data_IF_098245353548
#
_entry.id   IF_098245353548
#
_cell.length_a   1.000
_cell.length_b   1.000
_cell.length_c   1.000
_cell.angle_alpha   90.00
_cell.angle_beta   90.00
_cell.angle_gamma   90.00
#
_symmetry.space_group_name_H-M   'P 1'
#
loop_
_entity.id
_entity.type
_entity.pdbx_description
1 polymer ?
#
# COMPACT_ATOMS: atom_id res chain seq x y z
N UNK A 1 12.55 -21.32 -17.45
CA UNK A 1 11.41 -20.23 -18.48
C UNK A 1 10.42 -20.36 -17.86
N UNK A 2 9.91 -20.67 -16.77
CA UNK A 2 8.38 -20.80 -15.95
C UNK A 2 8.41 -19.45 -15.63
N UNK A 3 9.92 -19.15 -14.86
CA UNK A 3 9.82 -17.89 -13.68
C UNK A 3 9.43 -16.50 -14.56
N UNK A 4 9.96 -16.70 -16.00
CA UNK A 4 9.93 -15.48 -16.99
C UNK A 4 8.64 -15.16 -17.40
N UNK A 5 7.93 -16.23 -17.65
CA UNK A 5 6.78 -16.54 -17.86
C UNK A 5 5.66 -15.21 -17.18
N UNK A 6 5.55 -16.16 -15.55
CA UNK A 6 5.06 -15.70 -14.62
C UNK A 6 5.35 -14.28 -13.90
N UNK A 7 6.37 -13.89 -14.24
CA UNK A 7 6.85 -12.59 -14.44
C UNK A 7 5.93 -11.63 -15.32
N UNK A 8 5.82 -11.68 -16.42
CA UNK A 8 5.50 -11.31 -17.62
C UNK A 8 3.91 -11.39 -17.48
N UNK A 9 3.12 -12.51 -16.96
CA UNK A 9 1.90 -12.32 -16.64
C UNK A 9 1.21 -11.29 -15.74
N UNK A 10 2.29 -11.41 -14.35
CA UNK A 10 1.65 -10.34 -13.61
C UNK A 10 1.88 -8.72 -13.95
N UNK A 11 3.32 -8.60 -14.88
CA UNK A 11 3.40 -7.17 -14.58
C UNK A 11 2.64 -6.37 -15.95
N UNK A 12 2.94 -7.30 -17.23
CA UNK A 12 2.65 -6.65 -18.25
C UNK A 12 0.97 -6.06 -18.04
N UNK A 13 0.15 -6.54 -17.44
CA UNK A 13 -0.86 -6.30 -17.70
C UNK A 13 -0.71 -4.64 -16.66
N UNK A 14 -0.04 -4.56 -15.60
CA UNK A 14 -0.18 -3.29 -14.55
C UNK A 14 0.65 -2.13 -15.80
N UNK A 15 1.76 -2.77 -16.62
CA UNK A 15 2.79 -2.15 -17.26
C UNK A 15 1.57 -0.98 -18.26
N UNK A 16 0.85 -1.95 -18.69
CA UNK A 16 -0.29 -1.63 -20.17
C UNK A 16 -1.36 -0.31 -19.36
N UNK A 17 -2.02 -0.75 -18.23
CA UNK A 17 -2.62 0.10 -17.49
C UNK A 17 -2.23 1.42 -17.01
N UNK A 18 -0.86 1.56 -16.72
CA UNK A 18 0.21 2.33 -16.34
C UNK A 18 0.36 3.22 -18.15
N UNK A 19 0.68 2.82 -18.71
CA UNK A 19 0.93 3.07 -20.44
C UNK A 19 0.04 3.66 -20.92
N UNK A 20 -1.78 3.30 -20.76
CA UNK A 20 -2.91 3.90 -20.84
C UNK A 20 -3.53 5.43 -20.27
N UNK A 21 -3.09 4.86 -18.72
CA UNK A 21 -3.46 6.34 -17.95
C UNK A 21 -2.35 7.68 -18.70
N UNK A 22 -1.00 7.17 -19.06
CA UNK A 22 -0.05 7.97 -19.29
C UNK A 22 -0.51 8.50 -20.61
N UNK A 23 -1.00 7.69 -21.96
CA UNK A 23 -1.32 8.33 -22.96
C UNK A 23 -2.60 8.68 -23.28
N UNK A 24 -3.52 8.59 -21.96
CA UNK A 24 -5.33 9.57 -21.59
C UNK A 24 -4.57 10.88 -21.71
N UNK A 25 -3.56 10.79 -20.74
CA UNK A 25 -3.30 12.09 -20.54
C UNK A 25 -2.41 12.80 -21.34
N UNK A 26 -1.51 12.50 -21.90
CA UNK A 26 -0.47 12.89 -23.17
C UNK A 26 -1.36 13.55 -24.19
N UNK A 27 -2.86 12.53 -24.97
CA UNK A 27 -3.32 13.11 -25.46
C UNK A 27 -4.26 13.99 -25.48
N UNK A 28 -4.26 14.46 -24.38
CA UNK A 28 -5.33 15.50 -23.19
C UNK A 28 -7.12 14.95 -23.51
N UNK A 29 -6.81 13.53 -23.99
CA UNK A 29 -8.77 12.56 -23.51
C UNK A 29 -8.71 12.78 -22.26
N UNK A 30 -7.73 12.89 -20.96
CA UNK A 30 -8.07 13.06 -19.57
C UNK A 30 -7.18 14.31 -19.37
N UNK A 31 -8.05 14.97 -18.35
CA UNK A 31 -6.97 16.01 -17.72
C UNK A 31 -5.64 15.48 -16.61
N UNK A 32 -4.50 16.06 -16.90
CA UNK A 32 -3.13 15.55 -16.22
C UNK A 32 -3.24 16.01 -15.01
N UNK A 33 -3.98 16.76 -14.52
CA UNK A 33 -4.34 17.52 -13.52
C UNK A 33 -5.45 16.76 -12.58
N UNK A 34 -6.31 16.09 -13.20
CA UNK A 34 -7.45 15.39 -12.35
C UNK A 34 -7.61 14.00 -12.19
N UNK A 35 -6.07 13.16 -11.86
CA UNK A 35 -5.83 12.12 -11.32
C UNK A 35 -6.47 11.67 -10.25
N UNK A 36 -6.21 12.21 -8.99
CA UNK A 36 -7.23 12.52 -7.79
C UNK A 36 -8.78 12.09 -7.88
N UNK A 37 -9.09 12.21 -9.29
CA UNK A 37 -10.68 11.97 -9.25
C UNK A 37 -10.87 10.33 -9.82
N UNK A 38 -9.89 9.59 -10.43
CA UNK A 38 -9.87 8.31 -10.88
C UNK A 38 -8.95 7.31 -9.05
N UNK A 39 -8.20 8.16 -8.79
CA UNK A 39 -8.05 7.97 -6.69
C UNK A 39 -9.52 8.02 -5.78
N UNK A 40 -9.88 8.80 -5.98
CA UNK A 40 -11.56 9.18 -5.25
C UNK A 40 -12.25 8.01 -5.84
N UNK A 41 -12.24 7.83 -6.77
CA UNK A 41 -13.22 6.56 -7.39
C UNK A 41 -12.94 5.83 -6.81
N UNK A 42 -11.90 4.96 -7.21
CA UNK A 42 -11.21 3.57 -6.63
C UNK A 42 -11.31 3.41 -5.54
N UNK A 43 -10.53 4.41 -4.40
CA UNK A 43 -10.47 4.25 -3.00
C UNK A 43 -12.22 4.65 -1.81
N UNK A 44 -12.57 5.63 -2.48
CA UNK A 44 -13.99 5.45 -1.98
C UNK A 44 -14.96 4.90 -2.36
N UNK A 45 -14.80 4.45 -3.57
CA UNK A 45 -16.35 3.66 -3.90
C UNK A 45 -15.76 2.13 -4.28
N UNK A 46 -15.25 1.88 -5.13
CA UNK A 46 -15.17 0.65 -6.06
C UNK A 46 -13.82 -0.54 -5.04
N UNK A 47 -12.76 0.15 -3.83
CA UNK A 47 -11.98 -0.65 -3.09
C UNK A 47 -13.16 -0.95 -1.96
N UNK A 48 -14.09 -0.05 -1.45
CA UNK A 48 -15.18 -0.29 -0.46
C UNK A 48 -15.56 -1.74 -0.49
N UNK A 49 -16.37 -1.53 -1.68
CA UNK A 49 -17.15 -2.46 -2.44
C UNK A 49 -16.46 -4.20 -2.84
N UNK A 50 -15.32 -4.08 -3.25
CA UNK A 50 -14.63 -5.14 -3.39
C UNK A 50 -13.94 -5.78 -2.16
N UNK A 51 -13.39 -4.65 -1.48
CA UNK A 51 -12.72 -5.14 0.31
C UNK A 51 -14.41 -6.39 0.64
N UNK A 52 -15.54 -5.92 1.27
CA UNK A 52 -16.66 -5.88 1.29
C UNK A 52 -16.88 -7.30 0.54
N UNK A 53 -16.70 -7.65 -0.79
CA UNK A 53 -17.22 -8.73 -1.39
C UNK A 53 -15.80 -9.82 -1.49
N UNK A 54 -14.59 -9.43 -0.94
CA UNK A 54 -13.27 -10.08 -0.95
C UNK A 54 -13.19 -10.59 0.39
N UNK A 55 -12.87 -9.82 1.40
CA UNK A 55 -12.63 -10.56 2.94
C UNK A 55 -14.00 -11.15 3.25
N UNK A 56 -15.34 -10.51 3.05
CA UNK A 56 -16.51 -11.23 3.56
C UNK A 56 -16.50 -12.67 2.87
N UNK A 57 -16.26 -13.37 1.81
CA UNK A 57 -16.40 -14.72 1.50
C UNK A 57 -15.48 -15.68 2.00
N UNK A 58 -14.25 -14.75 2.15
CA UNK A 58 -12.97 -15.58 2.89
C UNK A 58 -13.15 -16.23 3.88
N UNK A 59 -12.87 -17.16 4.45
CA UNK A 59 -12.56 -17.66 5.92
C UNK A 59 -11.17 -16.99 6.28
N UNK A 60 -12.33 -16.49 7.86
CA UNK A 60 -10.52 -15.86 8.54
C UNK A 60 -10.62 -17.54 9.55
N UNK A 61 -8.95 -17.77 9.54
CA UNK A 61 -8.39 -18.77 10.55
C UNK A 61 -8.02 -17.85 11.85
N UNK A 62 -7.66 -18.85 12.47
CA UNK A 62 -6.42 -17.81 13.85
C UNK A 62 -5.67 -17.75 13.02
N UNK A 63 -4.38 -18.43 12.40
CA UNK A 63 -3.60 -18.23 12.05
C UNK A 63 -3.31 -16.93 11.23
N UNK A 64 -4.37 -16.47 10.45
CA UNK A 64 -4.40 -15.19 9.79
C UNK A 64 -4.30 -14.15 10.59
N UNK A 65 -4.63 -14.04 12.23
CA UNK A 65 -4.37 -13.08 12.99
C UNK A 65 -2.86 -13.07 13.57
N UNK A 66 -2.02 -13.83 13.27
CA UNK A 66 -0.87 -13.71 13.33
C UNK A 66 0.00 -13.39 12.47
N UNK A 67 -0.67 -13.16 11.24
CA UNK A 67 -0.27 -12.34 9.85
C UNK A 67 -0.34 -11.04 10.24
N UNK A 68 -1.05 -10.51 10.96
CA UNK A 68 -1.54 -8.92 11.00
C UNK A 68 -0.54 -8.72 12.01
N UNK A 69 -0.37 -9.66 13.23
CA UNK A 69 0.35 -9.10 14.65
C UNK A 69 1.88 -9.06 13.89
N UNK A 70 2.12 -10.31 12.84
CA UNK A 70 3.77 -9.88 12.24
C UNK A 70 3.84 -8.76 11.50
N UNK A 71 2.47 -8.24 11.10
CA UNK A 71 2.51 -7.19 10.41
C UNK A 71 2.91 -5.94 10.71
N UNK A 72 2.08 -6.30 12.40
CA UNK A 72 2.27 -4.30 13.32
C UNK A 72 3.65 -4.05 13.74
N UNK A 73 4.56 -5.73 14.03
CA UNK A 73 5.74 -5.51 14.78
C UNK A 73 6.63 -5.19 13.84
N UNK A 74 6.57 -6.05 12.53
CA UNK A 74 6.81 -5.77 11.39
C UNK A 74 7.73 -4.05 11.11
N UNK A 75 6.52 -3.12 11.10
CA UNK A 75 5.74 -1.96 11.00
C UNK A 75 6.85 -0.90 11.98
N UNK A 76 6.41 -1.65 13.33
CA UNK A 76 7.23 -1.04 14.10
C UNK A 76 8.26 -0.83 14.21
N UNK A 77 9.04 -2.33 13.94
CA UNK A 77 10.33 -2.06 13.95
C UNK A 77 11.16 -1.18 12.52
N UNK A 78 10.52 -1.24 11.51
CA UNK A 78 10.39 -0.23 10.18
C UNK A 78 10.34 1.32 10.34
N UNK A 79 9.60 1.42 11.46
CA UNK A 79 9.37 3.06 11.59
C UNK A 79 10.43 3.26 12.43
N UNK A 80 11.05 2.27 13.78
CA UNK A 80 11.92 2.32 14.38
C UNK A 80 13.34 3.22 13.52
N UNK A 81 13.54 1.94 12.17
CA UNK A 81 14.54 2.26 11.79
C UNK A 81 14.33 3.88 10.82
N UNK A 82 13.18 4.31 10.14
CA UNK A 82 13.26 5.24 9.50
C UNK A 82 13.18 6.54 10.41
N UNK A 83 13.20 6.26 12.11
CA UNK A 83 13.45 7.19 13.13
C UNK A 83 14.70 7.66 13.33
N UNK A 84 15.41 6.41 12.99
CA UNK A 84 17.23 6.48 13.03
C UNK A 84 17.63 7.35 11.53
N UNK A 85 17.17 7.24 10.49
CA UNK A 85 17.63 7.54 9.08
C UNK A 85 17.17 8.92 8.75
N UNK A 86 15.67 9.39 9.24
CA UNK A 86 15.02 10.44 8.76
C UNK A 86 16.12 11.53 9.26
N UNK A 87 16.57 11.95 10.34
CA UNK A 87 17.89 12.92 10.54
C UNK A 87 18.79 13.42 9.86
N UNK A 88 19.71 11.88 9.14
CA UNK A 88 20.32 11.91 8.19
C UNK A 88 19.81 12.16 6.68
N UNK A 89 18.70 12.00 6.17
CA UNK A 89 18.40 12.87 5.19
C UNK A 89 17.65 14.16 4.98
N UNK A 90 16.88 14.03 6.13
CA UNK A 90 16.55 15.41 6.09
C UNK A 90 16.87 16.05 7.61
N UNK A 91 18.03 17.49 6.93
CA UNK A 91 18.51 17.77 8.16
C UNK A 91 17.24 19.44 8.40
N UNK A 92 16.77 19.66 7.41
CA UNK A 92 15.44 20.93 7.62
C UNK A 92 14.23 19.83 7.93
N UNK A 93 12.97 20.60 8.59
CA UNK A 93 11.95 20.05 8.57
C UNK A 93 11.76 18.07 9.31
N UNK A 94 12.82 17.67 9.82
CA UNK A 94 12.55 16.45 9.92
C UNK A 94 11.29 15.71 10.51
N UNK A 95 10.43 16.60 10.96
CA UNK A 95 9.30 16.07 11.23
C UNK A 95 8.19 15.30 10.05
N UNK A 96 8.25 16.11 9.38
CA UNK A 96 7.87 16.07 7.56
C UNK A 96 8.68 15.27 7.02
N UNK A 97 10.03 15.26 7.57
CA UNK A 97 10.55 13.65 6.66
C UNK A 97 10.25 12.97 7.53
N UNK A 98 10.27 12.26 8.69
CA UNK A 98 9.73 11.45 9.49
C UNK A 98 8.56 10.98 8.81
N UNK A 99 7.73 11.70 8.89
CA UNK A 99 6.11 11.58 8.51
C UNK A 99 6.12 10.55 6.72
N UNK A 100 7.02 12.11 6.18
CA UNK A 100 7.26 11.25 4.61
C UNK A 100 7.69 10.14 4.49
N UNK A 101 9.37 9.64 4.99
CA UNK A 101 9.42 8.82 5.15
C UNK A 101 8.81 7.31 5.49
N UNK A 102 8.12 7.18 6.63
CA UNK A 102 6.86 6.44 7.29
C UNK A 102 6.16 5.94 6.15
N UNK A 103 5.95 7.30 5.38
CA UNK A 103 4.46 7.06 4.58
C UNK A 103 4.98 6.20 2.86
N UNK A 104 6.20 6.56 3.01
CA UNK A 104 7.04 6.10 1.66
C UNK A 104 7.13 4.51 2.16
N UNK A 105 7.47 4.52 3.19
CA UNK A 105 8.77 2.50 3.45
C UNK A 105 6.75 1.73 3.95
N UNK A 106 5.79 1.97 4.69
CA UNK A 106 5.26 1.75 5.84
C UNK A 106 3.57 1.26 4.80
N UNK A 107 3.26 2.52 4.43
CA UNK A 107 1.95 2.30 3.23
C UNK A 107 2.40 1.46 1.79
N UNK A 108 1.76 0.58 1.66
CA UNK A 108 1.82 -1.00 0.38
C UNK A 108 0.87 -0.13 -0.33
N UNK A 109 1.39 -1.06 -1.75
CA UNK A 109 0.00 -0.82 -2.25
C UNK A 109 -0.59 -2.25 -3.05
N UNK A 110 -1.44 -3.01 -1.88
CA UNK A 110 -1.69 -4.26 -1.46
C UNK A 110 -2.66 -4.53 -2.84
N UNK A 111 -3.13 -3.70 -3.53
CA UNK A 111 -4.29 -4.38 -3.97
C UNK A 111 -4.42 -3.96 -5.39
N UNK A 112 -3.83 -2.10 -5.77
CA UNK A 112 -4.33 -1.78 -7.37
C UNK A 112 -2.91 -2.42 -7.96
N UNK A 113 -1.40 -2.75 -7.38
CA UNK A 113 -0.38 -2.66 -8.20
C UNK A 113 -0.05 -4.47 -7.55
N UNK A 114 0.16 -4.68 -6.17
CA UNK A 114 0.90 -5.89 -5.34
C UNK A 114 -0.38 -6.83 -5.92
N UNK A 115 -1.80 -6.72 -5.23
CA UNK A 115 -2.26 -8.41 -5.84
C UNK A 115 -2.16 -8.81 -7.21
N UNK A 116 -2.26 -8.02 -8.45
CA UNK A 116 -1.82 -8.57 -9.71
C UNK A 116 -0.43 -9.04 -9.86
N UNK A 117 0.28 -8.37 -9.15
CA UNK A 117 2.42 -8.80 -9.16
C UNK A 117 2.18 -10.12 -8.64
N UNK A 118 1.90 -10.48 -7.00
CA UNK A 118 1.79 -11.50 -6.14
C UNK A 118 1.07 -12.83 -7.02
N UNK A 119 0.16 -12.67 -7.40
CA UNK A 119 -0.67 -13.50 -8.42
C UNK A 119 0.10 -14.18 -9.58
N UNK A 120 0.85 -12.97 -10.48
CA UNK A 120 1.95 -14.04 -11.16
C UNK A 120 2.87 -15.19 -10.46
N UNK A 121 3.25 -14.37 -9.66
CA UNK A 121 4.36 -15.75 -8.79
C UNK A 121 3.80 -16.22 -7.85
N UNK A 122 2.82 -16.59 -7.06
CA UNK A 122 2.25 -17.83 -6.23
C UNK A 122 0.67 -17.76 -6.78
N UNK A 123 -0.07 -18.56 -5.76
CA UNK A 123 -1.59 -19.12 -5.91
C UNK A 123 -2.10 -17.81 -5.98
N UNK A 124 -3.39 -17.76 -6.76
CA UNK A 124 -4.37 -16.59 -6.99
C UNK A 124 -5.15 -16.24 -5.79
N UNK A 125 -5.58 -17.31 -5.10
CA UNK A 125 -6.89 -17.33 -4.11
C UNK A 125 -5.94 -17.42 -3.05
N UNK A 126 -5.13 -17.70 -2.79
CA UNK A 126 -4.07 -17.53 -1.51
C UNK A 126 -3.79 -16.17 -1.17
N UNK A 127 -3.03 -15.33 -2.55
CA UNK A 127 -2.65 -14.18 -2.79
C UNK A 127 -3.76 -13.08 -2.57
N UNK A 128 -5.08 -13.02 -2.78
CA UNK A 128 -6.13 -12.15 -2.74
C UNK A 128 -6.21 -12.73 -1.74
N UNK A 129 -6.82 -13.86 -0.94
CA UNK A 129 -7.02 -13.49 0.94
C UNK A 129 -6.08 -12.89 1.59
N UNK A 130 -4.32 -13.83 1.48
CA UNK A 130 -3.17 -13.02 2.58
C UNK A 130 -3.04 -11.32 2.13
N UNK A 131 -3.55 -10.51 0.57
CA UNK A 131 -3.58 -9.57 0.56
C UNK A 131 -4.83 -8.64 1.23
N UNK A 132 -5.47 -9.29 1.15
CA UNK A 132 -6.77 -8.48 1.73
C UNK A 132 -6.47 -8.43 3.55
N UNK A 133 -6.25 -10.02 4.26
CA UNK A 133 -6.07 -9.85 5.24
C UNK A 133 -4.66 -8.75 5.76
N UNK A 134 -3.55 -8.74 5.16
CA UNK A 134 -3.03 -7.67 5.30
C UNK A 134 -3.11 -5.94 5.06
N UNK A 135 -3.93 -5.70 4.19
CA UNK A 135 -4.69 -4.72 3.92
C UNK A 135 -5.45 -4.00 5.04
N UNK A 136 -6.27 -5.10 5.86
CA UNK A 136 -6.89 -4.80 7.21
C UNK A 136 -5.84 -4.42 8.16
N UNK A 137 -4.32 -5.07 8.37
CA UNK A 137 -3.32 -4.54 9.10
C UNK A 137 -2.89 -3.00 8.89
N UNK A 138 -2.90 -2.88 7.60
CA UNK A 138 -2.54 -1.55 6.74
C UNK A 138 -3.31 -0.43 7.49
N UNK A 139 -4.38 -0.63 6.99
CA UNK A 139 -5.98 0.22 7.00
C UNK A 139 -5.99 1.08 9.01
N UNK A 140 -5.99 -0.13 9.74
CA UNK A 140 -5.94 -0.12 11.11
C UNK A 140 -4.52 0.14 11.71
N UNK A 141 -3.27 0.17 11.03
CA UNK A 141 -2.04 1.05 11.54
C UNK A 141 -1.51 1.85 10.71
N UNK A 142 -0.83 1.02 10.26
CA UNK A 142 -0.13 2.66 9.36
C UNK A 142 -0.56 3.51 8.62
N UNK A 143 -1.98 4.13 8.19
CA UNK A 143 -2.29 4.66 7.28
C UNK A 143 -2.53 5.60 8.45
N UNK A 144 -3.33 5.44 9.28
CA UNK A 144 -3.61 6.59 10.53
C UNK A 144 -2.45 7.06 11.09
N UNK A 145 -1.41 6.06 11.52
CA UNK A 145 -0.22 6.49 12.34
C UNK A 145 0.40 7.73 11.18
N UNK A 146 0.86 7.20 9.77
CA UNK A 146 1.29 8.75 8.81
C UNK A 146 0.35 9.63 8.33
N UNK A 147 -0.94 9.34 9.03
CA UNK A 147 -1.66 10.85 8.64
C UNK A 147 -1.21 11.55 9.85
N UNK A 148 -1.62 10.92 11.08
CA UNK A 148 -1.53 12.02 12.34
C UNK A 148 0.22 12.25 12.05
N UNK A 149 1.26 11.60 11.57
CA UNK A 149 2.42 12.13 11.41
C UNK A 149 3.33 13.60 10.62
N UNK A 150 1.85 13.39 9.89
CA UNK A 150 1.87 14.70 9.18
C UNK A 150 1.09 15.69 9.66
N UNK A 151 -0.25 15.63 10.75
CA UNK A 151 -0.48 16.41 11.24
C UNK A 151 -0.12 17.02 12.12
N UNK A 152 0.60 16.47 12.75
CA UNK A 152 1.36 16.82 14.07
C UNK A 152 2.52 16.95 13.42
N UNK A 153 3.25 16.98 12.18
CA UNK A 153 4.20 18.33 11.88
C UNK A 153 3.92 19.33 11.28
N UNK A 154 2.66 19.23 11.07
CA UNK A 154 1.71 21.13 10.40
C UNK A 154 1.75 21.51 11.70
N UNK A 155 1.03 21.06 12.84
CA UNK A 155 0.78 21.80 14.13
C UNK A 155 2.55 21.86 14.75
N UNK A 156 3.17 21.64 14.86
CA UNK A 156 4.51 21.67 15.74
C UNK A 156 5.37 22.53 14.69
N UNK A 157 5.04 22.92 13.47
CA UNK A 157 5.64 24.28 12.72
C UNK A 157 4.76 25.80 12.91
N UNK A 158 3.31 25.68 13.34
CA UNK A 158 2.70 26.78 13.85
C UNK A 158 3.14 27.17 14.99
N UNK A 159 2.96 26.14 16.13
CA UNK A 159 3.30 26.44 17.51
C UNK A 159 3.90 25.21 18.30
N UNK A 160 4.46 25.52 19.15
CA UNK A 160 3.79 24.61 20.33
C UNK A 160 3.10 23.78 20.82
N UNK A 161 2.70 22.89 20.72
CA UNK A 161 1.07 22.40 20.70
C UNK A 161 1.39 21.72 22.13
N UNK A 162 0.51 23.01 23.03
CA UNK A 162 0.15 22.02 24.38
C UNK A 162 -0.42 20.38 24.26
N UNK A 163 -0.41 19.80 25.23
CA UNK A 163 -0.87 18.57 25.15
C UNK A 163 -2.83 18.10 24.64
N UNK A 164 -3.53 19.06 25.54
CA UNK A 164 -4.64 18.71 24.88
C UNK A 164 -4.64 19.37 23.47
N UNK A 165 -4.05 20.25 22.49
CA UNK A 165 -3.98 20.33 20.89
C UNK A 165 -3.71 18.70 20.60
N UNK A 166 -2.52 18.41 20.91
CA UNK A 166 -2.38 16.85 20.64
C UNK A 166 -3.16 15.83 20.58
N UNK A 167 -3.61 15.87 21.86
CA UNK A 167 -5.11 15.04 22.21
C UNK A 167 -6.49 15.21 21.02
N UNK A 168 -6.25 16.33 20.97
CA UNK A 168 -7.41 16.67 20.00
C UNK A 168 -7.04 16.11 18.45
N UNK A 169 -5.75 16.05 18.41
CA UNK A 169 -5.37 15.91 16.56
C UNK A 169 -5.50 14.06 16.83
N UNK A 170 -4.66 13.81 17.86
CA UNK A 170 -5.00 12.05 17.71
C UNK A 170 -6.30 11.78 17.98
N UNK A 171 -7.56 12.09 18.18
CA UNK A 171 -8.97 11.47 18.24
C UNK A 171 -9.34 12.13 16.98
N UNK A 172 -9.00 13.39 16.07
CA UNK A 172 -9.68 14.17 14.76
C UNK A 172 -9.01 12.95 14.00
N UNK A 173 -7.69 12.70 14.07
CA UNK A 173 -6.99 11.90 13.04
C UNK A 173 -7.39 10.16 13.22
N UNK A 174 -7.83 9.62 14.64
CA UNK A 174 -8.59 8.47 14.26
C UNK A 174 -10.08 8.47 14.08
N UNK A 175 -10.78 9.42 14.41
CA UNK A 175 -12.03 9.73 13.48
C UNK A 175 -12.17 10.05 12.48
N UNK A 176 -11.06 10.21 11.62
CA UNK A 176 -11.10 10.72 10.11
C UNK A 176 -10.68 9.21 9.65
N UNK A 177 -10.30 8.52 10.01
CA UNK A 177 -9.78 7.88 10.18
C UNK A 177 -10.79 5.91 9.74
N UNK A 178 -11.38 6.46 11.40
CA UNK A 178 -13.13 5.70 11.10
C UNK A 178 -13.88 5.69 10.03
N UNK A 179 -13.84 6.98 9.51
CA UNK A 179 -15.00 7.83 8.27
C UNK A 179 -14.17 6.88 7.19
N UNK A 180 -12.97 6.44 6.95
CA UNK A 180 -12.61 6.16 5.86
C UNK A 180 -13.25 5.00 5.08
N UNK A 181 -14.23 5.35 4.19
CA UNK A 181 -14.73 3.94 3.05
C UNK A 181 -14.30 2.45 3.15
N UNK A 182 -12.61 2.70 2.91
CA UNK A 182 -12.14 2.03 2.95
C UNK A 182 -12.04 0.73 4.40
N UNK A 183 -11.88 1.65 5.99
CA UNK A 183 -11.82 1.20 7.35
C UNK A 183 -13.38 0.50 7.48
N UNK A 184 -14.84 1.45 7.42
CA UNK A 184 -15.68 0.67 6.99
C UNK A 184 -16.12 -0.16 6.37
N UNK A 185 -15.95 -0.38 5.15
CA UNK A 185 -15.97 -1.63 4.62
C UNK A 185 -15.49 -2.83 5.11
N UNK A 186 -14.02 -2.86 5.71
CA UNK A 186 -13.28 -4.04 6.76
C UNK A 186 -14.14 -3.99 7.94
N UNK A 187 -14.46 -2.95 8.77
CA UNK A 187 -15.38 -3.39 9.53
C UNK A 187 -17.02 -4.31 9.08
N UNK A 188 -17.22 -3.89 8.11
CA UNK A 188 -18.73 -4.56 7.26
C UNK A 188 -18.14 -6.12 6.88
N UNK A 189 -17.08 -6.22 6.65
CA UNK A 189 -16.37 -7.98 5.84
C UNK A 189 -16.43 -8.16 7.01
N UNK A 190 -15.59 -7.76 7.98
CA UNK A 190 -15.68 -8.52 9.39
C UNK A 190 -17.08 -9.03 9.87
N UNK A 191 -17.81 -7.60 9.98
CA UNK A 191 -18.97 -8.26 11.11
C UNK A 191 -19.79 -9.59 9.91
N UNK A 192 -19.77 -9.06 8.50
CA UNK A 192 -20.33 -10.34 7.40
C UNK A 192 -20.16 -11.76 7.49
N UNK A 193 -18.68 -11.68 7.63
CA UNK A 193 -17.79 -12.94 8.18
C UNK A 193 -18.38 -13.40 9.43
N UNK A 194 -18.89 -12.80 10.18
CA UNK A 194 -19.44 -13.44 11.91
C UNK A 194 -20.87 -13.52 11.51
N UNK A 195 -21.56 -13.00 10.98
CA UNK A 195 -22.91 -13.23 10.67
C UNK A 195 -23.40 -14.30 9.76
N UNK A 196 -22.36 -14.81 8.94
CA UNK A 196 -22.47 -15.74 8.00
C UNK A 196 -22.32 -17.30 8.37
N UNK A 197 -21.03 -17.25 9.70
CA UNK A 197 -20.75 -18.25 10.45
C UNK A 197 -21.39 -18.90 11.36
N UNK A 198 -22.01 -18.01 12.09
CA UNK A 198 -22.61 -18.12 13.25
C UNK A 198 -24.36 -17.94 13.41
N UNK A 199 -24.49 -17.04 12.67
CA UNK A 199 -25.95 -16.55 12.21
C UNK A 199 -26.78 -16.95 10.96
N UNK A 200 -26.36 -16.78 9.71
CA UNK A 200 -27.39 -17.23 8.91
C UNK A 200 -26.54 -17.81 7.68
N UNK A 201 -25.97 -19.11 8.14
CA UNK A 201 -25.33 -19.84 7.05
C UNK A 201 -25.92 -19.65 5.34
N UNK A 202 -27.01 -19.08 5.07
CA UNK A 202 -28.12 -19.07 3.69
C UNK A 202 -26.77 -17.57 3.06
N UNK A 203 -26.13 -16.66 3.87
CA UNK A 203 -25.50 -15.89 3.41
C UNK A 203 -24.17 -16.12 2.63
N UNK A 204 -23.88 -17.18 3.03
CA UNK A 204 -22.46 -18.06 2.37
C UNK A 204 -22.54 -17.47 0.49
N UNK A 205 -23.60 -17.80 0.25
CA UNK A 205 -23.81 -17.33 -1.22
C UNK A 205 -24.06 -16.38 -1.66
N UNK A 206 -23.68 -15.14 -2.11
CA UNK A 206 -24.33 -14.10 -2.76
C UNK A 206 -25.38 -14.66 -3.95
N UNK A 207 -26.11 -13.63 -4.12
CA UNK A 207 -27.37 -14.32 -5.52
C UNK A 207 -26.18 -14.15 -6.49
N UNK A 208 -26.71 -15.04 -7.35
CA UNK A 208 -25.86 -15.39 -8.60
C UNK A 208 -25.81 -14.13 -9.69
N UNK A 209 -26.70 -13.48 -9.62
CA UNK A 209 -27.40 -11.99 -10.29
C UNK A 209 -26.21 -11.00 -9.97
N UNK A 210 -25.82 -10.90 -8.73
CA UNK A 210 -25.39 -9.85 -7.67
C UNK A 210 -24.17 -9.77 -7.57
N UNK A 211 -23.54 -11.20 -8.06
CA UNK A 211 -21.98 -11.80 -8.22
C UNK A 211 -21.41 -10.95 -9.46
N UNK A 212 -21.98 -10.92 -10.54
CA UNK A 212 -20.98 -9.84 -11.79
C UNK A 212 -20.87 -8.80 -11.27
N UNK A 213 -21.21 -7.97 -10.65
CA UNK A 213 -21.58 -6.54 -10.36
C UNK A 213 -20.05 -6.30 -9.29
N UNK A 214 -20.11 -7.23 -8.23
CA UNK A 214 -19.24 -7.16 -7.69
C UNK A 214 -17.39 -7.14 -8.42
N UNK A 215 -17.34 -8.62 -8.75
CA UNK A 215 -16.40 -8.77 -9.96
C UNK A 215 -16.35 -7.55 -10.62
N UNK A 216 -16.76 -7.00 -10.80
CA UNK A 216 -16.84 -5.36 -12.46
C UNK A 216 -16.18 -4.31 -10.75
N UNK A 217 -16.46 -4.41 -10.10
CA UNK A 217 -16.22 -3.54 -9.18
C UNK A 217 -14.88 -3.45 -8.81
N UNK A 218 -14.51 -5.14 -8.04
CA UNK A 218 -12.86 -5.71 -8.03
C UNK A 218 -11.95 -5.60 -9.37
N UNK A 219 -12.06 -5.76 -10.27
CA UNK A 219 -11.87 -5.17 -11.93
C UNK A 219 -11.28 -4.04 -11.68
N UNK A 220 -12.47 -3.01 -11.59
CA UNK A 220 -12.19 -1.45 -11.68
C UNK A 220 -11.07 -0.87 -10.88
N UNK A 221 -10.80 -1.56 -9.62
CA UNK A 221 -10.05 -0.97 -7.85
C UNK A 221 -8.52 -0.93 -8.87
N UNK A 222 -8.45 -1.98 -9.42
CA UNK A 222 -6.97 -2.27 -10.77
C UNK A 222 -6.83 -1.21 -11.44
N UNK A 223 -7.72 -1.69 -12.39
CA UNK A 223 -7.87 -0.58 -13.61
C UNK A 223 -7.78 0.82 -13.05
N UNK A 224 -8.75 1.30 -12.78
CA UNK A 224 -8.47 2.91 -12.09
C UNK A 224 -7.58 3.41 -11.11
N UNK A 225 -6.97 2.81 -10.34
CA UNK A 225 -5.79 2.80 -9.69
C UNK A 225 -4.54 2.95 -10.59
N UNK A 226 -4.41 1.99 -10.97
CA UNK A 226 -3.10 1.97 -11.68
C UNK A 226 -3.30 2.68 -13.35
N UNK A 227 -4.27 2.85 -13.82
CA UNK A 227 -4.72 4.35 -14.84
C UNK A 227 -4.34 5.54 -13.73
N UNK A 228 -4.57 5.47 -13.15
CA UNK A 228 -4.55 7.34 -12.16
C UNK A 228 -3.15 7.13 -12.04
N UNK A 229 -1.83 6.44 -11.65
CA UNK A 229 -0.67 6.22 -11.88
C UNK A 229 0.14 6.37 -12.97
N UNK A 230 -0.81 6.38 -14.07
CA UNK A 230 -0.23 6.48 -15.62
C UNK A 230 -0.04 8.01 -15.81
N UNK A 231 -1.60 8.68 -15.36
CA UNK A 231 -2.40 9.83 -15.49
C UNK A 231 -1.10 10.67 -14.61
N UNK A 232 -0.90 10.72 -13.43
CA UNK A 232 0.26 11.28 -12.21
C UNK A 232 1.40 10.84 -13.41
N UNK A 233 1.54 9.82 -13.63
CA UNK A 233 3.71 9.53 -14.40
C UNK A 233 3.46 11.21 -15.37
N UNK A 234 2.54 11.18 -16.24
CA UNK A 234 2.65 12.32 -17.06
C UNK A 234 2.45 13.74 -16.54
N UNK A 235 1.56 13.58 -15.66
CA UNK A 235 1.57 15.27 -14.94
C UNK A 235 2.70 15.56 -14.36
N UNK A 236 3.64 14.67 -13.86
CA UNK A 236 5.47 14.82 -13.49
C UNK A 236 5.84 15.08 -14.21
N UNK A 237 5.94 14.37 -15.24
CA UNK A 237 6.92 14.54 -16.74
C UNK A 237 6.10 16.15 -17.34
N UNK A 238 4.99 16.94 -17.18
CA UNK A 238 4.95 17.83 -17.42
C UNK A 238 5.41 19.22 -16.57
N UNK A 239 4.75 19.08 -15.53
CA UNK A 239 6.02 19.82 -14.29
C UNK A 239 7.41 20.15 -14.15
N UNK A 240 7.83 18.34 -14.40
CA UNK A 240 9.18 18.65 -14.74
C UNK A 240 10.22 19.31 -15.98
N UNK A 241 9.42 19.32 -16.96
CA UNK A 241 9.18 20.18 -18.46
C UNK A 241 9.62 21.42 -18.07
N UNK A 242 8.27 21.63 -17.15
CA UNK A 242 7.88 23.03 -16.67
C UNK A 242 9.16 24.27 -15.87
N UNK A 243 9.53 23.14 -14.61
CA UNK A 243 10.21 23.57 -13.70
C UNK A 243 11.56 23.48 -14.07
N UNK A 244 12.58 23.21 -15.31
CA UNK A 244 14.03 23.02 -15.41
C UNK A 244 14.76 24.47 -15.33
N UNK A 245 13.99 25.44 -14.52
CA UNK A 245 14.96 26.42 -14.08
C UNK A 245 14.78 26.88 -12.67
N UNK A 246 14.43 26.10 -11.32
CA UNK A 246 14.20 26.71 -10.52
C UNK A 246 14.59 26.07 -9.00
N UNK A 247 14.84 24.40 -9.07
CA UNK A 247 14.80 23.50 -8.22
C UNK A 247 16.46 23.28 -7.86
N UNK A 248 16.53 23.75 -6.42
CA UNK A 248 17.86 23.06 -6.09
C UNK A 248 17.80 21.34 -5.22
N UNK A 249 18.54 20.89 -6.34
CA UNK A 249 18.35 19.40 -6.32
C UNK A 249 19.15 18.60 -5.26
N UNK A 250 18.58 18.52 -4.12
CA UNK A 250 19.34 18.47 -2.70
C UNK A 250 19.00 17.07 -2.56
N UNK A 251 19.73 15.94 -2.45
CA UNK A 251 19.53 14.50 -2.15
C UNK A 251 18.37 13.23 -2.59
N UNK A 252 17.37 14.15 -3.22
CA UNK A 252 16.12 13.29 -3.71
C UNK A 252 16.53 11.77 -4.34
N UNK A 253 17.67 11.39 -4.97
CA UNK A 253 18.15 10.63 -5.54
C UNK A 253 18.09 9.49 -4.31
N UNK A 254 19.35 9.62 -3.02
CA UNK A 254 19.69 8.98 -1.89
C UNK A 254 18.49 8.74 -1.32
N UNK A 255 17.41 9.27 -0.90
CA UNK A 255 15.91 9.08 -0.12
C UNK A 255 15.72 8.24 -1.12
N UNK A 256 15.41 8.35 -2.15
CA UNK A 256 14.78 7.33 -3.24
C UNK A 256 15.39 5.60 -3.08
N UNK A 257 16.65 5.51 -2.64
CA UNK A 257 17.05 4.66 -2.78
C UNK A 257 17.22 3.82 -1.48
N UNK A 258 17.28 4.76 -0.54
CA UNK A 258 17.21 4.05 0.78
C UNK A 258 15.81 4.08 0.88
N UNK A 259 14.84 4.62 0.81
CA UNK A 259 13.43 4.12 0.98
C UNK A 259 13.07 2.85 0.43
N UNK A 260 13.62 2.97 -0.89
CA UNK A 260 13.37 1.27 -2.08
C UNK A 260 13.95 0.17 -1.43
N UNK A 261 14.97 0.43 -0.59
CA UNK A 261 15.66 -0.78 0.34
C UNK A 261 15.46 -0.60 1.50
N UNK A 262 14.77 -0.02 2.23
CA UNK A 262 13.89 0.17 3.87
C UNK A 262 12.77 -0.77 3.22
N UNK A 263 11.42 -0.25 2.16
CA UNK A 263 10.55 -0.97 1.80
C UNK A 263 10.50 -2.03 1.27
N UNK A 264 11.46 -2.72 0.34
CA UNK A 264 11.64 -4.03 -0.07
C UNK A 264 12.60 -5.01 0.57
N UNK A 265 13.40 -4.63 0.61
CA UNK A 265 14.31 -5.41 1.85
C UNK A 265 14.26 -5.68 3.23
N UNK A 266 14.24 -4.41 4.20
CA UNK A 266 14.37 -4.34 5.48
C UNK A 266 12.78 -4.54 6.27
N UNK A 267 11.31 -4.07 5.65
CA UNK A 267 10.25 -4.70 6.06
C UNK A 267 9.72 -6.20 5.82
N UNK A 268 10.48 -6.66 4.55
CA UNK A 268 9.88 -8.00 4.12
C UNK A 268 10.71 -8.85 5.13
N UNK A 269 12.24 -8.74 5.29
CA UNK A 269 12.88 -9.05 5.85
C UNK A 269 12.13 -9.12 7.88
N UNK A 270 12.05 -8.26 8.04
CA UNK A 270 10.88 -8.10 9.59
C UNK A 270 10.19 -9.13 9.81
N UNK A 271 8.97 -8.87 9.02
CA UNK A 271 7.70 -9.96 8.67
C UNK A 271 8.66 -11.18 8.46
N UNK A 272 9.02 -11.66 7.72
CA UNK A 272 10.01 -12.97 7.39
C UNK A 272 9.73 -13.40 9.10
N UNK A 273 10.55 -12.82 9.48
CA UNK A 273 11.28 -13.22 11.00
C UNK A 273 10.39 -12.99 11.54
N UNK A 274 9.35 -12.28 12.01
CA UNK A 274 8.57 -12.56 12.86
C UNK A 274 7.13 -13.64 12.34
N UNK A 275 6.82 -14.12 10.98
CA UNK A 275 6.07 -14.83 10.53
C UNK A 275 6.74 -16.24 10.88
N UNK A 276 7.52 -16.12 11.23
CA UNK A 276 8.71 -17.80 11.27
C UNK A 276 8.50 -17.55 12.85
N UNK A 277 9.43 -16.56 13.47
CA UNK A 277 8.33 -16.58 15.00
C UNK A 277 7.56 -17.29 15.54
N UNK A 278 6.53 -17.13 15.25
CA UNK A 278 4.79 -17.53 15.02
C UNK A 278 4.76 -18.40 14.83
N UNK A 279 5.65 -19.49 14.47
CA UNK A 279 4.90 -20.54 13.76
C UNK A 279 4.29 -21.09 12.56
N UNK A 280 4.40 -19.67 11.78
CA UNK A 280 3.46 -20.25 10.21
C UNK A 280 4.15 -20.60 9.51
N UNK A 281 3.82 -21.33 8.60
CA UNK A 281 3.73 -22.63 7.29
C UNK A 281 4.53 -21.66 6.38
N UNK A 282 6.16 -22.44 6.08
CA UNK A 282 7.00 -21.82 4.50
C UNK A 282 5.89 -21.30 3.78
N UNK A 283 4.66 -21.55 3.26
CA UNK A 283 4.06 -21.22 2.64
C UNK A 283 3.33 -19.99 2.68
N UNK A 284 2.54 -19.48 3.71
CA UNK A 284 1.86 -18.31 4.18
C UNK A 284 3.39 -17.11 4.37
N UNK A 285 4.39 -17.90 4.85
CA UNK A 285 5.70 -16.75 5.16
C UNK A 285 5.61 -16.27 3.62
N UNK A 286 5.75 -17.30 2.53
CA UNK A 286 6.43 -16.72 1.31
C UNK A 286 5.27 -15.84 0.58
N UNK A 287 4.36 -16.31 0.48
CA UNK A 287 2.83 -15.24 0.16
C UNK A 287 3.29 -13.91 0.51
N UNK A 288 3.49 -13.55 1.88
CA UNK A 288 3.17 -12.65 2.64
C UNK A 288 4.51 -11.63 2.63
N UNK A 289 5.37 -12.35 2.32
CA UNK A 289 6.80 -12.20 2.13
C UNK A 289 7.27 -11.26 0.64
N UNK A 290 6.29 -11.49 -0.27
CA UNK A 290 5.93 -11.06 -1.83
C UNK A 290 4.96 -9.93 -1.44
N UNK A 291 4.06 -9.70 -0.54
CA UNK A 291 2.68 -8.59 -0.46
C UNK A 291 3.42 -7.77 0.44
N UNK A 292 4.57 -8.43 1.39
CA UNK A 292 4.84 -6.70 2.22
C UNK A 292 6.12 -6.14 1.34
N UNK A 293 6.87 -6.71 0.33
CA UNK A 293 7.47 -5.91 -0.65
C UNK A 293 6.71 -4.94 -1.85
N UNK A 294 5.66 -5.40 -1.82
CA UNK A 294 4.74 -4.38 -3.13
C UNK A 294 5.21 -3.45 -2.65
N UNK A 295 5.20 -2.60 -3.67
CA UNK A 295 5.59 -1.07 -4.17
C UNK A 295 4.63 0.24 -2.84
N UNK A 296 5.20 1.26 -2.85
CA UNK A 296 4.79 2.18 -1.99
C UNK A 296 3.20 2.47 -2.43
N UNK A 297 2.35 2.38 -1.90
CA UNK A 297 0.73 3.58 -2.60
C UNK A 297 0.63 4.56 -2.31
N UNK A 298 -0.34 4.64 -3.19
CA UNK A 298 -1.12 6.06 -3.86
C UNK A 298 -1.07 6.83 -2.85
N UNK A 299 -1.14 6.21 -1.92
CA UNK A 299 -1.74 7.58 -0.71
C UNK A 299 -0.95 8.07 -0.47
N UNK A 300 0.37 7.08 0.20
CA UNK A 300 1.51 7.67 0.39
C UNK A 300 2.07 9.55 -0.49
N UNK A 301 1.72 9.25 -1.42
CA UNK A 301 1.92 10.44 -2.72
C UNK A 301 0.86 11.09 -2.19
N UNK A 302 -0.37 11.31 -2.30
CA UNK A 302 -1.59 11.82 -1.78
C UNK A 302 -1.11 12.69 -0.85
N UNK A 303 -0.93 11.71 0.49
CA UNK A 303 -0.22 12.37 1.24
C UNK A 303 0.81 13.51 1.78
N UNK A 304 1.89 12.93 0.58
CA UNK A 304 3.07 14.03 0.22
C UNK A 304 2.62 15.41 -0.80
N UNK A 305 2.02 15.11 -1.89
CA UNK A 305 1.29 16.25 -2.74
C UNK A 305 0.31 16.84 -1.63
N UNK A 306 -0.20 16.60 -1.24
CA UNK A 306 -1.31 17.47 0.00
C UNK A 306 -0.47 18.26 0.91
N UNK A 307 0.40 17.65 1.36
CA UNK A 307 1.60 18.33 2.55
C UNK A 307 2.44 19.29 1.80
N UNK A 308 2.65 19.15 0.56
CA UNK A 308 3.69 19.86 -0.66
C UNK A 308 5.13 19.53 0.28
N UNK A 309 5.09 18.46 0.34
CA UNK A 309 6.01 17.64 1.01
C UNK A 309 6.54 16.57 0.00
N UNK A 310 8.15 16.80 -0.93
CA UNK A 310 8.54 15.33 -1.73
C UNK A 310 7.63 14.88 -2.19
N UNK A 311 6.56 15.18 -2.78
CA UNK A 311 5.49 14.65 -3.71
C UNK A 311 6.01 13.75 -4.78
N UNK A 312 7.11 14.00 -5.31
CA UNK A 312 8.33 13.64 -6.73
C UNK A 312 8.62 12.38 -5.93
N UNK A 313 9.31 12.27 -4.95
CA UNK A 313 10.16 10.91 -4.27
C UNK A 313 8.69 9.95 -3.97
N UNK A 314 8.01 10.51 -3.21
CA UNK A 314 6.72 9.45 -3.09
C UNK A 314 6.47 9.16 -4.58
N UNK A 315 6.09 10.01 -5.75
CA UNK A 315 5.61 9.51 -7.15
C UNK A 315 6.54 8.28 -7.51
N UNK A 316 7.89 8.75 -7.42
CA UNK A 316 8.93 7.64 -8.16
C UNK A 316 8.94 6.25 -7.20
N UNK A 317 8.54 6.21 -5.86
CA UNK A 317 8.57 4.95 -4.90
C UNK A 317 7.46 4.45 -5.72
N UNK A 318 6.17 4.96 -6.15
CA UNK A 318 5.32 3.81 -6.67
C UNK A 318 5.95 3.58 -8.07
N UNK A 319 5.97 4.56 -8.55
CA UNK A 319 6.45 3.74 -10.27
C UNK A 319 7.64 3.09 -10.29
N UNK A 320 8.85 3.25 -9.57
CA UNK A 320 10.61 2.37 -9.27
C UNK A 320 9.89 1.14 -8.68
N UNK A 321 9.19 0.95 -7.26
CA UNK A 321 9.21 -0.03 -6.54
C UNK A 321 8.38 -0.75 -7.31
N UNK A 322 7.18 -0.70 -8.34
CA UNK A 322 6.61 -1.33 -9.07
C UNK A 322 8.01 -2.14 -9.66
N UNK A 323 8.63 -1.67 -10.59
CA UNK A 323 9.72 -2.38 -11.48
C UNK A 323 10.87 -3.24 -10.11
N UNK A 324 11.12 -2.94 -8.84
CA UNK A 324 11.83 -3.13 -7.87
C UNK A 324 11.28 -4.51 -7.24
N UNK A 325 10.12 -4.84 -7.47
CA UNK A 325 8.91 -5.72 -6.33
C UNK A 325 8.98 -7.27 -7.67
N UNK A 326 9.12 -6.64 -8.88
CA UNK A 326 9.05 -8.00 -9.92
C UNK A 326 11.01 -8.95 -9.49
N UNK A 327 11.64 -8.20 -9.41
CA UNK A 327 13.64 -8.72 -8.92
C UNK A 327 13.57 -8.95 -7.54
N UNK A 328 12.78 -8.24 -6.76
CA UNK A 328 13.03 -8.73 -4.87
C UNK A 328 11.86 -9.83 -4.45
N UNK A 329 10.24 -10.20 -4.99
CA UNK A 329 9.89 -11.13 -4.80
C UNK A 329 10.25 -12.30 -5.34
N UNK A 330 10.63 -13.00 -6.22
CA UNK A 330 11.88 -14.10 -6.58
C UNK A 330 12.67 -14.09 -5.31
N UNK A 331 13.96 -13.67 -5.14
CA UNK A 331 14.25 -13.31 -4.19
C UNK A 331 14.41 -13.69 -2.86
N UNK A 332 13.64 -13.17 -2.44
CA UNK A 332 12.50 -13.06 -0.79
C UNK A 332 12.13 -14.78 -1.33
N UNK A 333 11.59 -15.02 -1.89
CA UNK A 333 10.88 -16.54 -1.94
C UNK A 333 12.13 -17.31 -2.07
N UNK A 334 13.08 -17.64 -2.17
CA UNK A 334 14.50 -18.35 -2.25
C UNK A 334 14.96 -17.74 -0.85
N UNK A 335 15.10 -16.61 0.05
CA UNK A 335 15.74 -16.31 1.26
C UNK A 335 14.24 -17.46 1.99
N UNK A 336 13.08 -17.40 2.26
CA UNK A 336 12.09 -18.18 3.24
C UNK A 336 12.31 -19.72 2.97
N UNK A 337 12.64 -19.91 1.92
CA UNK A 337 13.17 -21.05 1.54
C UNK A 337 14.49 -22.21 2.12
N UNK A 338 15.38 -20.67 2.52
CA UNK A 338 16.42 -21.09 2.98
C UNK A 338 16.62 -21.01 4.86
N UNK A 339 15.98 -20.53 5.20
CA UNK A 339 15.15 -19.98 6.73
C UNK A 339 14.51 -21.14 7.08
N UNK A 340 14.02 -21.65 6.44
CA UNK A 340 12.78 -22.82 6.22
C UNK A 340 13.56 -24.45 6.65
N UNK A 341 14.59 -24.27 6.04
CA UNK A 341 15.68 -25.69 5.71
C UNK A 341 16.01 -26.10 6.93
N UNK A 342 16.28 -24.96 7.79
CA UNK A 342 17.43 -24.94 9.26
C UNK A 342 16.48 -26.03 10.08
N UNK A 343 15.65 -26.44 9.94
CA UNK A 343 14.84 -27.09 10.88
C UNK A 343 14.64 -28.49 10.33
#
# INVERSE_FOLDING_TARGET
MTLIISILNGILPVIFYVLVGYFLAHANVFPRDKYQVLLTLTFNVFFPISTIYSLGRKEILSEDFLIIIAYYIASLCTMLICMLITPLLFKTDRRFGFAHTCSCTLMQNLIVTGLPIVQGFYDPIEAEKYSFITVFAQFTSTIPICFFLFEYAKLREKSDPNFKVILKVILQSIWNTLKNPMIVSIFIALIYNVLKQKFFPSLKQLPTYIEPFFNSCRALVSVFGVVSIGVFSQNEVHKIKQKIKSVKRTNSVLNLIIFLVIRHIVFPVFQIMFMKQFGLNKQITKVNSAIATCNTALQAFNLADSNNFEPGVAGMMVLIGMAVDVAIIPLLGILVEKIYLRE
#
